data_IF_366745266818
#
_entry.id   IF_366745266818
#
_cell.length_a   1.000
_cell.length_b   1.000
_cell.length_c   1.000
_cell.angle_alpha   90.00
_cell.angle_beta   90.00
_cell.angle_gamma   90.00
#
_symmetry.space_group_name_H-M   'P 1'
#
loop_
_entity.id
_entity.type
_entity.pdbx_description
1 polymer ?
#
# COMPACT_ATOMS: atom_id res chain seq x y z
N UNK A 1 36.34 -34.61 26.20
CA UNK A 1 36.90 -34.39 25.33
C UNK A 1 35.41 -34.78 23.93
N UNK A 2 33.95 -35.61 24.07
CA UNK A 2 32.87 -36.08 23.77
C UNK A 2 32.04 -35.02 23.69
N UNK A 3 31.69 -34.41 24.94
CA UNK A 3 31.00 -33.74 25.74
C UNK A 3 30.70 -32.12 25.28
N UNK A 4 32.17 -31.93 24.46
CA UNK A 4 32.42 -30.26 24.46
C UNK A 4 31.88 -30.49 23.07
N UNK A 5 32.50 -31.01 21.59
CA UNK A 5 31.74 -31.20 20.19
C UNK A 5 30.35 -31.26 20.24
N UNK A 6 29.36 -32.21 21.54
CA UNK A 6 27.57 -32.25 21.11
C UNK A 6 27.66 -30.49 21.98
N UNK A 7 28.04 -29.58 22.20
CA UNK A 7 27.37 -28.50 22.58
C UNK A 7 27.72 -27.12 21.15
N UNK A 8 28.84 -27.58 20.65
CA UNK A 8 29.60 -26.74 19.61
C UNK A 8 28.19 -26.75 18.70
N UNK A 9 27.94 -28.32 18.24
CA UNK A 9 26.80 -28.83 16.95
C UNK A 9 25.93 -28.00 17.41
N UNK A 10 24.75 -28.03 18.53
CA UNK A 10 24.01 -27.64 19.05
C UNK A 10 23.78 -25.76 19.08
N UNK A 11 24.48 -25.25 18.93
CA UNK A 11 25.10 -23.91 18.99
C UNK A 11 24.89 -23.33 17.29
N UNK A 12 25.47 -23.91 16.50
CA UNK A 12 25.53 -23.89 15.38
C UNK A 12 23.95 -24.23 14.51
N UNK A 13 23.48 -25.09 14.78
CA UNK A 13 21.98 -24.83 14.45
C UNK A 13 21.40 -24.24 14.99
N UNK A 14 20.97 -23.53 15.80
CA UNK A 14 20.03 -22.01 16.37
C UNK A 14 20.64 -20.99 15.21
N UNK A 15 22.06 -20.77 14.34
CA UNK A 15 22.01 -19.82 13.45
C UNK A 15 21.29 -19.66 12.78
N UNK A 16 20.56 -21.05 11.99
CA UNK A 16 20.31 -20.86 10.36
C UNK A 16 19.25 -20.51 10.21
N UNK A 17 18.10 -20.09 11.27
CA UNK A 17 16.49 -20.32 11.53
C UNK A 17 16.54 -18.61 11.03
N UNK A 18 17.00 -17.19 10.46
CA UNK A 18 16.62 -16.60 10.00
C UNK A 18 16.90 -15.87 8.44
N UNK A 19 16.74 -16.39 7.63
CA UNK A 19 16.21 -16.25 6.04
C UNK A 19 14.46 -16.49 5.94
N UNK A 20 14.03 -15.93 6.77
CA UNK A 20 12.83 -15.65 6.22
C UNK A 20 12.51 -13.85 5.41
N UNK A 21 11.94 -14.09 4.29
CA UNK A 21 11.58 -12.98 3.32
C UNK A 21 11.75 -11.42 4.09
N UNK A 22 12.59 -10.50 4.55
CA UNK A 22 13.27 -9.19 4.72
C UNK A 22 12.14 -8.05 4.80
N UNK A 23 11.06 -7.94 5.92
CA UNK A 23 10.37 -6.79 5.71
C UNK A 23 9.01 -6.55 6.55
N UNK A 24 8.61 -6.06 6.82
CA UNK A 24 7.02 -6.04 7.48
C UNK A 24 5.86 -6.76 7.37
N UNK A 25 5.51 -7.38 8.27
CA UNK A 25 4.54 -8.59 8.08
C UNK A 25 2.88 -8.04 8.39
N UNK A 26 1.93 -8.60 7.67
CA UNK A 26 1.08 -8.41 7.83
C UNK A 26 0.17 -9.75 8.50
N UNK A 27 -1.03 -9.47 9.25
CA UNK A 27 -1.76 -10.73 9.53
C UNK A 27 -2.17 -11.09 8.19
N UNK A 28 -2.67 -12.58 8.79
CA UNK A 28 -3.64 -13.55 7.67
C UNK A 28 -4.92 -13.22 7.71
N UNK A 29 -5.39 -12.94 6.51
CA UNK A 29 -6.83 -12.25 6.24
C UNK A 29 -7.60 -13.28 6.40
N UNK A 30 -8.93 -13.37 7.03
CA UNK A 30 -10.10 -13.89 6.66
C UNK A 30 -10.40 -14.69 5.53
N UNK A 31 -11.01 -15.44 5.45
CA UNK A 31 -11.85 -15.59 4.02
C UNK A 31 -12.93 -14.63 3.96
N UNK A 32 -13.37 -14.16 5.52
CA UNK A 32 -14.72 -12.88 5.16
C UNK A 32 -14.15 -11.03 5.42
N UNK A 33 -12.87 -11.71 5.20
CA UNK A 33 -12.02 -10.42 5.33
C UNK A 33 -12.61 -9.33 4.56
N UNK A 34 -12.81 -7.87 5.02
CA UNK A 34 -13.07 -6.77 3.74
C UNK A 34 -11.73 -5.76 3.97
N UNK A 35 -10.72 -5.77 3.01
CA UNK A 35 -9.99 -4.54 2.67
C UNK A 35 -10.76 -3.32 2.17
N UNK A 36 -9.84 -2.14 2.94
CA UNK A 36 -10.60 -0.87 2.36
C UNK A 36 -9.22 -0.51 1.35
N UNK A 37 -9.36 -0.21 0.26
CA UNK A 37 -8.49 0.82 -0.39
C UNK A 37 -9.37 1.83 -0.86
N UNK A 38 -8.14 3.34 0.27
CA UNK A 38 -8.64 4.47 0.38
C UNK A 38 -7.44 5.29 -0.35
N UNK A 39 -7.59 6.39 -1.06
CA UNK A 39 -7.31 7.32 -1.67
C UNK A 39 -7.60 8.37 -2.43
N UNK A 40 -7.13 8.77 -3.31
CA UNK A 40 -7.89 9.54 -4.39
C UNK A 40 -8.02 9.16 -5.60
N UNK A 41 -7.89 9.42 -6.82
CA UNK A 41 -8.23 9.81 -8.15
C UNK A 41 -8.06 8.21 -8.56
N UNK A 42 -6.73 7.47 -8.12
CA UNK A 42 -5.95 6.32 -8.68
C UNK A 42 -6.60 5.03 -8.11
N UNK A 43 -6.91 5.55 -6.31
CA UNK A 43 -8.04 4.07 -5.85
C UNK A 43 -9.21 4.31 -6.65
N UNK A 44 -10.11 5.53 -7.18
CA UNK A 44 -11.34 5.54 -7.59
C UNK A 44 -11.38 4.82 -8.85
N UNK A 45 -10.14 5.15 -9.48
CA UNK A 45 -10.28 4.10 -11.00
C UNK A 45 -10.17 5.22 -11.96
N UNK A 46 -9.76 6.32 -12.04
CA UNK A 46 -9.85 7.63 -13.09
C UNK A 46 -9.38 6.87 -14.33
N UNK A 47 -10.36 7.01 -15.50
CA UNK A 47 -9.31 6.94 -16.39
C UNK A 47 -9.64 4.82 -16.99
N UNK A 48 -10.24 4.39 -16.46
CA UNK A 48 -10.61 2.83 -16.35
C UNK A 48 -12.15 2.41 -16.14
N UNK A 49 -12.88 1.45 -16.24
CA UNK A 49 -14.28 1.53 -15.77
C UNK A 49 -13.65 0.73 -14.71
N UNK A 50 -14.98 1.16 -13.77
CA UNK A 50 -15.06 1.17 -12.23
C UNK A 50 -14.68 -0.85 -11.85
N UNK A 51 -14.73 -1.88 -12.84
CA UNK A 51 -14.45 -3.46 -12.62
C UNK A 51 -13.16 -3.75 -12.97
N UNK A 52 -12.49 -2.53 -13.92
CA UNK A 52 -10.61 -2.96 -14.22
C UNK A 52 -9.89 -1.62 -13.12
N UNK A 53 -10.91 -0.84 -12.30
CA UNK A 53 -9.62 0.04 -11.12
C UNK A 53 -9.18 -1.38 -10.28
N UNK A 54 -8.08 -0.99 -10.26
CA UNK A 54 -7.61 -1.46 -8.95
C UNK A 54 -8.52 -2.36 -7.88
N UNK A 55 -9.21 -1.50 -7.43
CA UNK A 55 -9.69 -2.45 -6.27
C UNK A 55 -10.16 -3.44 -6.53
N UNK A 56 -10.64 -3.29 -7.43
CA UNK A 56 -11.83 -4.66 -8.11
C UNK A 56 -10.82 -5.71 -8.85
N UNK A 57 -10.02 -5.68 -9.54
CA UNK A 57 -8.80 -6.45 -10.29
C UNK A 57 -8.39 -6.79 -8.90
N UNK A 58 -7.73 -6.25 -7.73
CA UNK A 58 -7.80 -6.97 -6.60
C UNK A 58 -8.37 -7.69 -5.88
N UNK A 59 -9.30 -7.25 -5.86
CA UNK A 59 -10.42 -8.43 -4.99
C UNK A 59 -10.62 -9.95 -5.74
N UNK A 60 -10.70 -9.94 -6.97
CA UNK A 60 -10.44 -10.72 -7.66
C UNK A 60 -9.31 -11.38 -7.47
N UNK A 61 -8.41 -10.92 -7.62
CA UNK A 61 -7.03 -11.82 -7.51
C UNK A 61 -6.58 -12.43 -5.95
N UNK A 62 -7.36 -11.44 -5.32
CA UNK A 62 -7.06 -12.41 -3.32
C UNK A 62 -8.10 -13.23 -2.92
N UNK A 63 -9.24 -12.87 -3.97
CA UNK A 63 -10.64 -13.76 -3.55
C UNK A 63 -10.98 -13.52 -1.64
N UNK A 64 -11.20 -11.64 -1.93
CA UNK A 64 -11.31 -10.98 -0.63
C UNK A 64 -12.20 -9.85 -1.18
N UNK A 65 -13.24 -9.75 -0.42
CA UNK A 65 -13.95 -8.41 -0.28
C UNK A 65 -13.23 -6.67 -0.47
N UNK A 66 -12.93 -6.16 -1.60
CA UNK A 66 -12.39 -5.19 -1.37
C UNK A 66 -13.27 -3.51 -1.78
N UNK A 67 -13.31 -3.01 -0.67
CA UNK A 67 -14.24 -1.74 -0.99
C UNK A 67 -12.93 -0.48 -1.16
N UNK A 68 -13.65 0.28 -2.19
CA UNK A 68 -12.95 0.99 -2.95
C UNK A 68 -13.40 2.50 -2.16
N UNK A 69 -12.61 3.58 -1.66
CA UNK A 69 -12.97 4.72 -0.84
C UNK A 69 -12.26 6.39 -1.74
N UNK A 70 -12.32 6.13 -3.04
CA UNK A 70 -11.65 7.15 -3.56
C UNK A 70 -12.09 7.81 -4.13
N UNK A 71 -11.72 9.39 -3.76
CA UNK A 71 -11.82 10.68 -4.40
C UNK A 71 -11.19 11.57 -4.97
N UNK A 72 -11.33 11.67 -6.23
CA UNK A 72 -10.60 12.34 -7.13
C UNK A 72 -10.67 13.46 -6.76
N UNK A 73 -8.83 14.16 -6.95
CA UNK A 73 -8.63 15.27 -6.22
C UNK A 73 -8.57 15.55 -4.86
N UNK A 74 -8.64 14.44 -4.46
CA UNK A 74 -8.71 14.36 -2.57
C UNK A 74 -6.79 14.54 -2.61
N UNK A 75 -6.55 15.72 -1.53
CA UNK A 75 -5.51 15.43 -0.92
C UNK A 75 -5.27 15.12 0.36
N UNK A 76 -3.62 14.61 0.75
CA UNK A 76 -4.04 13.88 2.27
C UNK A 76 -4.43 14.45 3.37
N UNK A 77 -4.69 16.08 3.41
CA UNK A 77 -5.36 16.68 4.51
C UNK A 77 -6.60 16.35 4.58
N UNK A 78 -7.47 16.59 3.30
CA UNK A 78 -9.07 16.09 3.66
C UNK A 78 -9.26 14.45 3.60
N UNK A 79 -8.01 13.55 3.05
CA UNK A 79 -8.13 12.13 3.11
C UNK A 79 -8.54 11.76 5.02
N UNK A 80 -7.35 12.97 5.74
CA UNK A 80 -7.21 12.39 6.78
C UNK A 80 -8.60 12.75 8.08
N UNK A 81 -8.96 13.63 7.50
CA UNK A 81 -10.54 14.37 8.09
C UNK A 81 -11.53 13.14 7.66
N UNK A 82 -11.62 12.62 6.76
CA UNK A 82 -12.23 11.23 6.15
C UNK A 82 -12.45 10.20 6.50
N UNK A 83 -11.14 9.89 6.74
CA UNK A 83 -10.93 8.24 7.10
C UNK A 83 -11.45 7.56 8.37
N UNK A 84 -11.38 9.11 9.43
CA UNK A 84 -12.00 7.99 10.41
C UNK A 84 -13.58 7.24 10.81
N UNK A 85 -14.61 8.13 9.82
CA UNK A 85 -15.87 7.81 9.47
C UNK A 85 -16.00 6.76 8.50
N UNK A 86 -14.83 6.22 7.19
CA UNK A 86 -14.67 5.34 6.32
C UNK A 86 -14.17 4.05 7.30
N UNK A 87 -13.95 3.99 8.22
CA UNK A 87 -13.04 3.14 8.98
C UNK A 87 -14.77 2.44 9.95
N UNK A 88 -14.79 3.35 10.26
CA UNK A 88 -16.06 2.72 11.33
C UNK A 88 -17.28 2.49 10.65
N UNK A 89 -17.48 3.18 9.23
CA UNK A 89 -18.48 2.28 8.16
C UNK A 89 -18.33 1.32 7.63
N UNK A 90 -17.17 1.41 7.31
CA UNK A 90 -16.49 -0.14 6.64
C UNK A 90 -16.12 -1.34 7.42
N UNK A 91 -15.13 -1.34 8.78
CA UNK A 91 -14.68 -1.82 9.32
C UNK A 91 -13.36 -3.10 9.14
N UNK A 92 -12.99 -2.55 8.52
CA UNK A 92 -11.61 -3.38 7.65
C UNK A 92 -11.04 -3.99 8.67
N UNK A 93 -10.19 -4.85 8.01
CA UNK A 93 -9.46 -5.97 8.32
C UNK A 93 -7.56 -5.33 7.91
N UNK A 94 -7.59 -4.94 6.50
CA UNK A 94 -6.68 -4.07 5.97
C UNK A 94 -7.06 -2.86 5.70
N UNK A 95 -6.23 -2.08 5.89
CA UNK A 95 -6.20 -0.66 4.80
C UNK A 95 -4.98 -0.13 3.24
N UNK A 96 -5.62 -0.85 2.55
CA UNK A 96 -4.53 0.30 1.56
C UNK A 96 -4.52 1.20 1.47
N UNK A 97 -3.04 2.12 1.79
CA UNK A 97 -3.35 3.81 1.52
C UNK A 97 -2.70 4.07 0.34
N UNK A 98 -3.63 4.99 -0.25
CA UNK A 98 -2.80 5.26 -1.50
C UNK A 98 -2.90 7.16 -1.56
N UNK A 99 -2.44 7.60 -0.70
CA UNK A 99 -2.58 9.07 -0.83
C UNK A 99 -1.28 10.36 -0.96
N UNK A 100 -1.72 11.52 -1.14
CA UNK A 100 -0.91 12.31 -1.61
C UNK A 100 0.02 12.74 -2.89
N UNK A 101 -0.40 12.04 -3.89
CA UNK A 101 -0.54 12.54 -5.34
C UNK A 101 -1.09 14.01 -5.54
N UNK A 102 -2.36 14.23 -4.62
CA UNK A 102 -2.80 15.98 -5.36
C UNK A 102 -2.18 16.79 -4.12
N UNK A 103 -1.41 16.19 -3.36
CA UNK A 103 -0.66 17.45 -2.85
C UNK A 103 0.97 17.73 -3.19
N UNK A 104 0.98 17.18 -4.15
CA UNK A 104 2.33 17.15 -5.39
C UNK A 104 1.87 18.30 -6.66
N UNK A 105 0.51 18.16 -6.57
CA UNK A 105 -0.40 18.59 -7.79
C UNK A 105 -0.53 20.41 -7.59
N UNK A 106 -1.33 20.20 -6.14
CA UNK A 106 -1.90 21.23 -5.73
C UNK A 106 -0.28 22.32 -4.82
N UNK A 107 0.51 21.94 -4.82
CA UNK A 107 1.55 22.45 -4.24
C UNK A 107 1.57 23.01 -2.71
N UNK A 108 0.62 21.55 -1.93
CA UNK A 108 0.90 21.85 -0.60
C UNK A 108 1.56 21.23 0.56
N UNK A 109 2.70 21.10 0.01
CA UNK A 109 4.15 20.80 0.41
C UNK A 109 3.99 19.30 0.52
N UNK A 110 5.48 18.72 0.64
CA UNK A 110 5.82 17.30 0.93
C UNK A 110 5.57 16.51 2.33
N UNK A 111 6.18 17.85 3.08
CA UNK A 111 6.04 17.61 4.35
C UNK A 111 4.64 17.33 4.96
N UNK A 112 3.70 17.99 4.83
CA UNK A 112 2.70 18.22 5.21
C UNK A 112 1.68 16.89 4.27
N UNK A 113 1.97 16.63 3.21
CA UNK A 113 1.67 15.15 2.94
C UNK A 113 2.14 13.96 3.39
N UNK A 114 3.53 13.91 3.88
CA UNK A 114 4.18 12.91 4.91
C UNK A 114 3.42 12.75 6.23
N UNK A 115 3.42 14.15 7.05
CA UNK A 115 3.06 14.22 8.44
C UNK A 115 1.45 13.67 8.28
N UNK A 116 0.20 13.65 7.21
CA UNK A 116 -1.33 13.60 7.14
C UNK A 116 -1.08 11.83 7.40
N UNK A 117 -0.46 11.23 5.93
CA UNK A 117 -0.04 10.41 5.73
C UNK A 117 0.29 9.28 6.49
N UNK A 118 1.44 9.64 7.32
CA UNK A 118 1.54 8.92 8.89
C UNK A 118 0.50 8.96 9.70
N UNK A 119 -0.62 9.80 9.73
CA UNK A 119 -1.27 10.02 10.81
C UNK A 119 -2.99 9.12 10.56
N UNK A 120 -3.08 9.48 9.16
CA UNK A 120 -3.68 8.05 8.48
C UNK A 120 -3.43 6.66 9.09
N UNK A 121 -2.01 6.38 9.04
CA UNK A 121 -1.45 4.79 8.94
C UNK A 121 -1.66 4.56 10.86
N UNK A 122 -1.21 5.81 11.32
CA UNK A 122 -1.62 5.22 12.90
C UNK A 122 -2.96 5.33 13.80
N UNK A 123 -4.28 5.93 12.93
CA UNK A 123 -5.37 6.08 13.31
C UNK A 123 -5.92 4.41 12.79
N UNK A 124 -5.66 4.11 11.88
CA UNK A 124 -5.93 2.78 11.42
C UNK A 124 -5.32 1.24 12.89
N UNK A 125 -3.99 1.91 12.70
CA UNK A 125 -3.18 0.82 13.61
C UNK A 125 -3.39 0.88 15.27
N UNK A 126 -3.84 2.08 15.52
CA UNK A 126 -4.77 2.43 16.88
C UNK A 126 -6.03 1.56 17.19
N UNK A 127 -6.73 1.26 15.89
CA UNK A 127 -7.84 0.56 15.73
C UNK A 127 -7.77 -0.93 15.51
N UNK A 128 -6.30 -1.48 15.39
CA UNK A 128 -6.26 -2.73 15.28
C UNK A 128 -5.95 -3.33 13.62
N UNK A 129 -6.08 -2.31 12.96
CA UNK A 129 -6.31 -2.11 11.34
C UNK A 129 -5.09 -2.44 10.97
N UNK A 130 -4.95 -3.68 10.10
CA UNK A 130 -3.49 -3.80 9.23
C UNK A 130 -3.27 -2.74 8.30
N UNK A 131 -1.92 -2.18 7.83
CA UNK A 131 -2.03 -0.93 6.79
C UNK A 131 -0.89 -1.70 5.72
N UNK A 132 -0.80 -1.22 4.36
CA UNK A 132 -0.23 -1.47 3.49
C UNK A 132 -0.29 0.09 2.79
N UNK A 133 0.74 0.17 2.41
CA UNK A 133 0.86 1.47 1.57
C UNK A 133 1.59 1.55 0.08
N UNK A 134 0.90 2.26 -0.90
CA UNK A 134 1.09 2.82 -2.24
C UNK A 134 1.98 3.56 -1.81
N UNK A 135 3.34 3.97 -2.27
CA UNK A 135 3.56 4.82 -2.56
C UNK A 135 3.40 5.97 -4.22
N UNK A 136 2.97 7.26 -4.14
CA UNK A 136 2.47 7.99 -5.32
C UNK A 136 4.05 8.91 -5.13
N UNK A 137 4.41 8.54 -6.98
CA UNK A 137 5.25 9.64 -7.08
C UNK A 137 4.86 10.82 -7.62
N UNK A 138 5.56 11.57 -7.64
CA UNK A 138 6.12 13.34 -8.02
C UNK A 138 5.52 13.30 -9.63
N UNK A 139 4.36 13.65 -9.85
CA UNK A 139 4.28 14.55 -11.36
C UNK A 139 5.39 15.17 -12.11
N UNK A 140 5.62 14.61 -13.09
CA UNK A 140 7.01 15.59 -13.72
C UNK A 140 7.37 14.91 -15.14
N UNK A 141 8.18 15.45 -15.39
CA UNK A 141 9.24 14.72 -17.19
C UNK A 141 9.93 13.82 -16.10
N UNK A 142 9.07 12.19 -16.57
CA UNK A 142 9.50 10.96 -15.51
C UNK A 142 8.95 11.19 -13.93
N UNK A 143 8.84 10.03 -13.92
CA UNK A 143 7.70 9.95 -12.24
C UNK A 143 9.14 9.86 -11.26
N UNK A 144 9.17 10.62 -10.29
CA UNK A 144 10.05 10.72 -9.50
C UNK A 144 9.88 10.14 -8.16
N UNK A 145 10.30 8.86 -7.57
CA UNK A 145 9.66 8.32 -6.14
C UNK A 145 9.97 9.45 -5.10
N UNK A 146 9.41 8.91 -4.11
CA UNK A 146 9.12 10.06 -2.93
C UNK A 146 9.00 9.27 -1.39
N UNK A 147 10.48 9.53 -1.33
CA UNK A 147 11.62 9.00 -0.49
C UNK A 147 10.04 8.74 1.15
N UNK A 148 9.75 9.65 1.44
CA UNK A 148 9.00 9.62 2.77
C UNK A 148 8.22 8.48 2.96
N UNK A 149 7.82 7.89 1.97
CA UNK A 149 6.94 6.72 1.98
C UNK A 149 7.28 5.58 2.87
N UNK A 150 8.66 5.68 2.31
CA UNK A 150 10.00 4.13 2.30
C UNK A 150 10.31 4.66 4.02
N UNK A 151 10.63 5.59 4.31
CA UNK A 151 10.65 6.02 5.89
C UNK A 151 9.52 5.74 6.66
N UNK A 152 8.06 6.23 6.38
CA UNK A 152 7.55 6.28 6.96
C UNK A 152 7.00 4.74 7.10
N UNK A 153 7.35 3.96 6.10
CA UNK A 153 7.18 2.64 6.05
C UNK A 153 7.81 1.11 7.11
N UNK A 154 9.11 2.05 7.09
CA UNK A 154 9.98 1.57 8.19
C UNK A 154 10.16 2.03 9.60
N UNK A 155 9.12 3.46 10.05
CA UNK A 155 8.94 4.03 11.66
C UNK A 155 7.26 2.92 11.66
N UNK A 156 7.00 2.92 11.04
CA UNK A 156 5.70 2.33 11.28
C UNK A 156 5.18 0.72 11.38
N UNK A 157 6.47 0.65 10.63
CA UNK A 157 6.37 -1.40 10.37
C UNK A 157 4.99 -1.68 9.40
N UNK A 158 5.32 -0.78 8.05
CA UNK A 158 4.06 -0.71 8.00
C UNK A 158 4.93 -1.14 5.74
N UNK A 159 3.99 -2.54 5.59
CA UNK A 159 4.54 -2.58 3.73
C UNK A 159 4.16 -1.73 2.82
N UNK A 160 5.29 -1.48 2.13
CA UNK A 160 5.30 -0.44 0.88
C UNK A 160 5.71 -0.90 -0.30
N UNK A 161 4.56 -0.58 -1.43
CA UNK A 161 4.90 -0.99 -2.92
C UNK A 161 4.89 0.53 -3.49
N UNK A 162 6.38 0.68 -3.17
CA UNK A 162 6.76 2.12 -3.20
C UNK A 162 7.15 2.09 -5.38
N UNK A 163 6.75 1.42 -6.27
CA UNK A 163 7.85 0.93 -7.61
C UNK A 163 6.48 1.03 -8.46
N UNK A 164 5.32 0.59 -8.02
CA UNK A 164 4.76 0.30 -9.35
C UNK A 164 3.87 1.42 -9.84
N UNK A 165 3.62 2.64 -8.85
CA UNK A 165 2.70 3.67 -9.63
C UNK A 165 4.07 4.69 -10.67
N UNK A 166 4.74 4.37 -10.20
CA UNK A 166 6.39 5.74 -10.82
C UNK A 166 6.06 4.58 -11.90
N UNK A 167 6.66 3.44 -11.90
CA UNK A 167 6.52 2.17 -13.46
C UNK A 167 5.14 2.59 -14.25
N UNK A 168 4.04 2.65 -13.47
CA UNK A 168 3.17 2.97 -14.75
C UNK A 168 2.70 3.82 -15.04
N UNK A 169 2.91 5.27 -14.18
CA UNK A 169 2.63 6.54 -14.73
C UNK A 169 3.58 7.17 -15.73
N UNK A 170 5.16 6.91 -15.48
CA UNK A 170 6.25 6.68 -16.53
C UNK A 170 5.86 6.22 -17.73
N UNK A 171 4.98 4.89 -18.19
CA UNK A 171 4.26 4.37 -19.44
C UNK A 171 3.46 5.03 -20.09
N UNK A 172 3.43 5.51 -21.50
CA UNK A 172 2.54 5.80 -22.35
C UNK A 172 1.50 4.97 -22.10
N UNK A 173 1.99 3.81 -22.44
CA UNK A 173 1.24 2.62 -22.81
C UNK A 173 0.15 2.14 -21.93
N UNK A 174 0.61 2.82 -20.52
CA UNK A 174 -0.03 1.96 -18.81
C UNK A 174 -1.04 3.28 -18.55
N UNK A 175 -1.18 4.42 -19.36
CA UNK A 175 -1.91 5.59 -18.87
C UNK A 175 -3.06 5.77 -19.86
N UNK A 176 -4.31 6.28 -19.32
CA UNK A 176 -5.38 7.47 -20.13
C UNK A 176 -4.80 8.83 -20.75
N UNK A 177 -4.15 9.14 -19.09
CA UNK A 177 -3.55 10.89 -19.55
C UNK A 177 -2.71 10.96 -18.82
N UNK A 178 -2.23 11.92 -18.46
CA UNK A 178 -0.62 12.50 -17.74
C UNK A 178 -0.45 12.12 -16.62
N UNK A 179 -1.71 11.56 -15.61
CA UNK A 179 -2.03 11.49 -14.01
C UNK A 179 -2.32 10.22 -13.83
N UNK A 180 -3.17 9.57 -15.02
CA UNK A 180 -4.44 8.32 -14.50
C UNK A 180 -3.49 7.58 -15.19
N UNK A 181 -3.32 6.11 -14.76
CA UNK A 181 -3.33 4.53 -15.61
C UNK A 181 -4.85 4.27 -16.25
N UNK A 182 -4.61 3.81 -16.88
CA UNK A 182 -5.68 2.76 -17.90
C UNK A 182 -5.98 1.46 -17.56
N UNK A 183 -6.46 0.82 -18.33
CA UNK A 183 -6.98 -0.64 -17.49
C UNK A 183 -6.13 -1.46 -17.35
N UNK A 184 -5.12 -1.61 -18.21
CA UNK A 184 -3.51 -2.36 -17.93
C UNK A 184 -2.78 -1.62 -16.99
N UNK A 185 -2.48 -0.34 -17.05
CA UNK A 185 -1.99 0.43 -15.52
C UNK A 185 -2.88 -0.14 -14.48
N UNK A 186 -3.78 -0.05 -14.09
CA UNK A 186 -4.78 -0.64 -13.10
C UNK A 186 -4.82 -2.14 -12.52
N UNK A 187 -4.83 -3.08 -13.73
CA UNK A 187 -4.47 -4.37 -13.62
C UNK A 187 -3.23 -4.41 -13.27
N UNK A 188 -1.60 -3.92 -13.74
CA UNK A 188 -0.41 -4.04 -13.14
C UNK A 188 -0.29 -3.77 -11.56
N UNK A 189 -1.10 -2.81 -11.31
CA UNK A 189 -0.72 -2.15 -9.58
C UNK A 189 -1.49 -3.13 -8.89
N UNK A 190 -2.85 -3.75 -9.25
CA UNK A 190 -3.36 -4.33 -8.70
C UNK A 190 -2.57 -6.17 -7.80
N UNK A 191 -2.05 -6.32 -9.68
CA UNK A 191 -0.76 -7.10 -9.07
C UNK A 191 0.73 -7.00 -8.38
N UNK A 192 0.72 -5.97 -8.24
CA UNK A 192 1.90 -5.29 -7.65
C UNK A 192 1.43 -5.91 -6.29
N UNK A 193 0.28 -5.32 -5.81
CA UNK A 193 -0.56 -5.23 -4.05
C UNK A 193 -0.33 -6.29 -3.88
N UNK A 194 -1.23 -7.18 -4.76
CA UNK A 194 -1.18 -8.54 -4.71
C UNK A 194 -0.14 -9.59 -4.14
N UNK A 195 1.12 -9.18 -4.81
CA UNK A 195 2.24 -10.18 -4.62
C UNK A 195 2.78 -9.56 -3.41
N UNK A 196 2.50 -7.60 -2.93
CA UNK A 196 3.22 -8.36 -1.89
C UNK A 196 2.53 -8.25 -0.86
N UNK A 197 1.28 -8.22 -0.61
CA UNK A 197 0.33 -8.59 0.09
C UNK A 197 0.64 -10.12 0.58
N UNK A 198 0.81 -10.70 -0.44
CA UNK A 198 1.06 -12.60 -0.59
C UNK A 198 2.73 -12.03 -0.04
N UNK A 199 3.76 -11.68 -0.25
CA UNK A 199 4.82 -11.47 0.66
C UNK A 199 4.61 -10.98 1.66
N UNK A 200 3.91 -10.49 2.05
CA UNK A 200 3.66 -9.82 3.90
C UNK A 200 3.39 -10.81 4.75
N UNK A 201 2.34 -12.13 3.90
CA UNK A 201 1.62 -12.91 4.78
C UNK A 201 0.50 -13.12 4.70
N UNK A 202 -0.81 -11.82 4.01
CA UNK A 202 -1.68 -11.29 4.09
C UNK A 202 -2.87 -12.48 3.44
N UNK A 203 -2.02 -13.10 2.54
CA UNK A 203 -2.93 -13.87 1.34
C UNK A 203 -2.12 -14.93 0.94
#
# INVERSE_FOLDING_TARGET
MKRARAALVALCALLLASCGPSGPKLPRLDAGAVVLAFGDSLTHGTGASREEAYPAVLGRLISRKVVAAGVPGETSEQGLRRLPGILEEVKPQLLILCHGGNDFLQRTGEEAAAKNVREMIRLAQEQGIAVMLIATPKPGFGTSKVGFYEEIGKELAVPVEADVLADVLGSNKLKSDLVHPNAEGYARIARAVAKLLAKAGAV
#
